data_IF_566996224314
#
_entry.id   IF_566996224314
#
_cell.length_a   1.000
_cell.length_b   1.000
_cell.length_c   1.000
_cell.angle_alpha   90.00
_cell.angle_beta   90.00
_cell.angle_gamma   90.00
#
_symmetry.space_group_name_H-M   'P 1'
#
loop_
_entity.id
_entity.type
_entity.pdbx_description
1 polymer ?
#
# COMPACT_ATOMS: atom_id res chain seq x y z
N UNK A 1 15.10 -5.49 -21.30
CA UNK A 1 14.96 -5.48 -19.49
C UNK A 1 14.18 -6.01 -18.98
N UNK A 2 14.82 -7.41 -18.21
CA UNK A 2 13.39 -8.09 -17.27
C UNK A 2 13.79 -7.29 -16.24
N UNK A 3 12.31 -6.67 -15.53
CA UNK A 3 12.57 -6.03 -13.99
C UNK A 3 11.63 -7.00 -13.42
N UNK A 4 12.41 -8.00 -12.77
CA UNK A 4 12.34 -9.22 -11.66
C UNK A 4 12.07 -8.46 -10.60
N UNK A 5 10.14 -8.79 -10.47
CA UNK A 5 9.75 -8.39 -8.57
C UNK A 5 10.24 -9.65 -8.65
N UNK A 6 10.98 -9.79 -7.08
CA UNK A 6 11.35 -10.87 -6.48
C UNK A 6 9.87 -10.42 -5.75
N UNK A 7 9.10 -11.52 -5.52
CA UNK A 7 8.27 -11.92 -4.88
C UNK A 7 8.70 -13.29 -3.73
N UNK A 8 9.42 -12.55 -2.56
CA UNK A 8 9.16 -13.30 -1.38
C UNK A 8 8.12 -13.12 -0.70
N UNK A 9 7.89 -14.38 -0.66
CA UNK A 9 6.59 -14.89 0.42
C UNK A 9 7.62 -15.47 1.49
N UNK A 10 7.65 -14.36 2.52
CA UNK A 10 8.19 -15.17 3.78
C UNK A 10 7.10 -15.88 4.32
N UNK A 11 7.42 -16.87 4.16
CA UNK A 11 6.58 -17.91 5.27
C UNK A 11 6.49 -17.51 6.58
N UNK A 12 6.04 -17.13 7.73
CA UNK A 12 6.00 -16.98 8.97
C UNK A 12 6.48 -17.86 10.48
N UNK A 13 6.81 -18.90 9.36
CA UNK A 13 7.11 -20.32 10.09
C UNK A 13 9.16 -20.76 10.69
N UNK A 14 9.64 -19.26 9.89
CA UNK A 14 11.23 -19.30 11.00
C UNK A 14 11.47 -18.13 11.52
N UNK A 15 10.90 -17.71 12.53
CA UNK A 15 11.24 -16.78 13.51
C UNK A 15 12.25 -17.48 14.41
N UNK A 16 13.35 -17.90 14.19
CA UNK A 16 14.64 -18.26 15.16
C UNK A 16 13.91 -17.64 16.79
N UNK A 17 13.41 -18.58 17.65
CA UNK A 17 13.35 -18.08 18.92
C UNK A 17 14.18 -18.22 19.87
N UNK A 18 15.60 -18.43 19.71
CA UNK A 18 16.43 -18.83 20.33
C UNK A 18 17.33 -17.98 21.06
N UNK A 19 17.29 -17.03 20.36
CA UNK A 19 17.70 -15.51 21.10
C UNK A 19 16.39 -14.69 22.36
N UNK A 20 16.42 -14.57 23.56
CA UNK A 20 16.01 -13.55 24.60
C UNK A 20 15.68 -12.37 24.29
N UNK A 21 16.78 -11.91 23.46
CA UNK A 21 17.32 -10.22 23.27
C UNK A 21 16.87 -9.43 22.03
N UNK A 22 15.78 -10.23 21.42
CA UNK A 22 15.51 -9.63 20.20
C UNK A 22 14.38 -9.78 19.82
N UNK A 23 13.19 -8.83 21.41
CA UNK A 23 12.19 -9.09 20.60
C UNK A 23 11.74 -7.53 19.58
N UNK A 24 11.42 -8.36 18.11
CA UNK A 24 11.61 -6.83 16.77
C UNK A 24 10.12 -7.26 17.11
N UNK A 25 9.71 -5.86 17.65
CA UNK A 25 7.75 -6.12 17.61
C UNK A 25 7.29 -5.60 16.00
N UNK A 26 6.75 -6.41 15.79
CA UNK A 26 6.28 -7.18 14.03
C UNK A 26 5.04 -5.90 13.66
N UNK A 27 4.27 -5.11 14.81
CA UNK A 27 3.37 -4.28 14.54
C UNK A 27 4.18 -2.98 13.26
N UNK A 28 3.21 -2.38 12.50
CA UNK A 28 3.22 -1.89 11.79
C UNK A 28 3.91 -0.31 12.14
N UNK A 29 3.49 0.19 13.24
CA UNK A 29 3.68 1.38 13.90
C UNK A 29 5.15 1.30 14.55
N UNK A 30 6.07 -0.02 14.81
CA UNK A 30 7.28 0.01 15.43
C UNK A 30 8.10 -0.16 14.61
N UNK A 31 7.42 -0.22 13.54
CA UNK A 31 8.42 -0.42 12.29
C UNK A 31 8.32 0.72 11.34
N UNK A 32 7.81 1.58 11.15
CA UNK A 32 7.91 3.03 11.17
C UNK A 32 9.25 3.21 10.46
N UNK A 33 9.44 4.23 9.46
CA UNK A 33 10.83 4.85 9.26
C UNK A 33 10.49 6.38 9.86
N UNK A 34 11.42 6.51 11.14
CA UNK A 34 10.83 8.02 11.37
C UNK A 34 11.98 8.70 11.14
N UNK A 35 12.81 8.89 11.57
CA UNK A 35 14.15 10.11 10.99
C UNK A 35 15.02 9.65 10.04
N UNK A 36 14.84 8.12 9.35
CA UNK A 36 16.24 7.23 9.06
C UNK A 36 16.68 7.93 7.73
N UNK A 37 17.73 8.10 7.58
CA UNK A 37 17.94 8.51 6.18
C UNK A 37 18.52 7.26 5.44
N UNK A 38 17.67 6.57 4.37
CA UNK A 38 18.48 5.28 3.82
C UNK A 38 18.52 5.58 2.20
N UNK A 39 19.15 5.22 1.20
CA UNK A 39 19.33 5.47 0.23
C UNK A 39 18.13 4.25 -0.47
N UNK A 40 17.68 5.23 -1.25
CA UNK A 40 16.18 4.93 -2.35
C UNK A 40 16.20 3.29 -2.90
N UNK A 41 17.67 2.90 -3.09
CA UNK A 41 18.30 1.35 -3.84
C UNK A 41 18.24 0.42 -2.97
N UNK A 42 18.00 0.43 -1.21
CA UNK A 42 17.74 -0.53 -0.29
C UNK A 42 16.35 -0.66 -0.09
N UNK A 43 15.26 -0.18 -0.51
CA UNK A 43 13.85 0.08 -0.52
C UNK A 43 13.52 -0.80 -1.09
N UNK A 44 12.67 -2.24 -0.98
CA UNK A 44 12.30 -2.81 -2.17
C UNK A 44 10.36 -3.23 -1.50
N UNK A 45 9.65 -3.45 -2.43
CA UNK A 45 7.95 -3.82 -2.41
C UNK A 45 8.03 -5.38 -2.05
N UNK A 46 7.69 -5.69 -0.29
CA UNK A 46 7.02 -6.82 -0.02
C UNK A 46 5.38 -6.45 -0.20
N UNK A 47 5.46 -7.80 -0.71
CA UNK A 47 3.72 -8.04 -0.91
C UNK A 47 3.36 -9.06 0.05
N UNK A 48 2.26 -9.46 0.87
CA UNK A 48 1.83 -10.35 1.63
C UNK A 48 0.27 -10.69 1.74
N UNK A 49 0.14 -11.62 1.64
CA UNK A 49 -1.49 -11.65 1.38
C UNK A 49 -1.89 -12.92 2.48
N UNK A 50 -3.36 -12.19 2.96
CA UNK A 50 -4.43 -13.01 4.10
C UNK A 50 -5.28 -13.34 4.01
N UNK A 51 -6.42 -13.89 4.49
CA UNK A 51 -8.00 -14.49 4.54
C UNK A 51 -8.34 -13.59 5.10
N UNK A 52 -9.30 -12.61 5.48
CA UNK A 52 -10.29 -12.16 6.16
C UNK A 52 -11.70 -12.39 6.13
N UNK A 53 -12.70 -12.55 7.00
CA UNK A 53 -13.88 -12.70 6.77
C UNK A 53 -14.37 -12.39 5.75
N UNK A 54 -13.93 -10.70 4.62
CA UNK A 54 -14.55 -9.89 3.72
C UNK A 54 -14.27 -10.11 2.64
N UNK A 55 -12.46 -11.32 2.49
CA UNK A 55 -12.18 -11.78 1.38
C UNK A 55 -10.72 -11.93 1.40
N UNK A 56 -9.64 -11.75 0.61
CA UNK A 56 -8.31 -11.69 0.57
C UNK A 56 -8.02 -10.60 0.58
N UNK A 57 -7.20 -9.96 1.55
CA UNK A 57 -6.39 -8.56 1.89
C UNK A 57 -4.69 -8.70 1.68
N UNK A 58 -4.25 -7.65 0.68
CA UNK A 58 -3.20 -8.18 0.34
C UNK A 58 -2.14 -6.43 1.40
N UNK A 59 -1.59 -7.00 2.17
CA UNK A 59 -0.39 -5.96 2.48
C UNK A 59 0.44 -5.29 1.59
N UNK A 60 0.86 -4.69 1.08
CA UNK A 60 1.84 -3.82 0.01
C UNK A 60 2.55 -2.90 0.80
N UNK A 61 4.00 -3.45 0.86
CA UNK A 61 4.50 -2.47 1.86
C UNK A 61 5.89 -1.90 1.03
N UNK A 62 6.64 -0.94 1.03
CA UNK A 62 8.15 -0.42 0.84
C UNK A 62 8.97 -0.96 1.91
N UNK A 63 9.68 -1.66 2.34
CA UNK A 63 10.04 -1.66 3.16
C UNK A 63 12.15 -1.71 3.04
N UNK A 64 12.93 -2.10 4.55
CA UNK A 64 14.30 -2.06 4.01
C UNK A 64 15.24 -3.37 4.47
N UNK A 65 15.93 -3.69 4.61
CA UNK A 65 16.90 -4.66 4.70
C UNK A 65 16.87 -5.14 6.37
N UNK A 66 16.01 -4.07 6.71
CA UNK A 66 16.44 -3.72 8.50
C UNK A 66 14.64 -3.63 8.83
N UNK A 67 13.60 -4.01 7.93
CA UNK A 67 12.49 -4.57 8.21
C UNK A 67 11.60 -2.81 8.39
N UNK A 68 12.16 -1.66 8.42
CA UNK A 68 11.54 -0.40 8.43
C UNK A 68 10.79 -0.47 7.09
N UNK A 69 9.29 0.33 7.63
CA UNK A 69 8.64 0.56 6.77
C UNK A 69 8.48 2.01 6.18
N UNK A 70 8.37 1.98 5.05
CA UNK A 70 8.36 3.57 4.33
C UNK A 70 7.05 3.76 3.86
N UNK A 71 5.87 3.19 3.86
CA UNK A 71 4.81 3.10 3.28
C UNK A 71 4.21 1.86 3.27
N UNK A 72 2.73 1.89 3.16
CA UNK A 72 2.37 1.02 2.96
C UNK A 72 0.81 1.46 2.14
N UNK A 73 -0.09 0.04 1.68
CA UNK A 73 -1.03 0.23 1.30
C UNK A 73 -1.98 -1.62 1.73
N UNK A 74 -3.20 -1.54 2.10
CA UNK A 74 -4.12 -2.10 2.43
C UNK A 74 -5.03 -2.52 1.37
N UNK A 75 -5.04 -3.62 0.43
CA UNK A 75 -6.48 -4.03 -0.73
C UNK A 75 -6.87 -4.95 -0.21
N UNK A 76 -8.24 -4.76 -0.08
CA UNK A 76 -9.35 -5.80 -0.52
C UNK A 76 -9.34 -6.12 -1.30
N UNK A 77 -9.80 -7.16 -1.65
CA UNK A 77 -10.03 -8.14 -3.30
C UNK A 77 -11.53 -8.89 -2.37
N UNK A 78 -12.93 -8.38 -1.94
CA UNK A 78 -13.74 -8.74 -1.45
C UNK A 78 -14.27 -10.02 -2.25
N UNK A 79 -15.06 -10.95 -1.61
CA UNK A 79 -15.51 -12.19 -1.97
C UNK A 79 -16.71 -11.83 -3.11
N UNK A 80 -17.49 -12.85 -3.97
CA UNK A 80 -18.33 -12.42 -5.07
C UNK A 80 -19.53 -11.79 -3.87
N UNK A 81 -19.76 -12.24 -2.65
CA UNK A 81 -21.27 -12.01 -1.54
C UNK A 81 -21.00 -10.77 -1.01
N UNK A 82 -19.85 -10.15 -1.90
CA UNK A 82 -19.98 -8.59 -0.97
C UNK A 82 -20.97 -7.53 -2.05
N UNK A 83 -22.17 -7.37 -1.28
CA UNK A 83 -22.79 -6.29 -2.05
C UNK A 83 -22.44 -4.25 -2.36
N UNK A 84 -21.80 -4.18 -2.74
CA UNK A 84 -21.30 -2.58 -2.97
C UNK A 84 -22.16 -1.75 -3.99
N UNK A 85 -23.08 -2.35 -4.61
CA UNK A 85 -24.12 -1.57 -5.44
C UNK A 85 -25.00 -0.50 -4.32
N UNK A 86 -25.40 -0.84 -3.08
CA UNK A 86 -25.80 0.49 -2.23
C UNK A 86 -24.89 1.84 -2.05
N UNK A 87 -23.48 1.55 -2.16
CA UNK A 87 -22.65 2.40 -1.78
C UNK A 87 -22.58 3.18 -3.44
N UNK A 88 -23.39 2.79 -4.38
CA UNK A 88 -22.78 3.27 -6.19
C UNK A 88 -21.59 2.82 -6.54
N UNK A 89 -21.20 1.44 -5.96
CA UNK A 89 -20.16 1.26 -6.49
C UNK A 89 -20.14 -0.18 -7.44
N UNK A 90 -19.75 -0.78 -7.83
CA UNK A 90 -19.58 -2.22 -8.76
C UNK A 90 -19.11 -3.32 -8.07
N UNK A 91 -19.80 -4.36 -8.27
CA UNK A 91 -19.55 -5.62 -7.38
C UNK A 91 -18.34 -6.14 -8.15
N UNK A 92 -17.54 -6.06 -9.11
CA UNK A 92 -16.00 -6.07 -9.63
C UNK A 92 -14.81 -4.90 -8.86
N UNK A 93 -15.10 -4.21 -7.30
CA UNK A 93 -14.65 -3.61 -7.21
C UNK A 93 -13.26 -3.74 -5.95
N UNK A 94 -12.18 -3.76 -6.11
CA UNK A 94 -11.23 -4.12 -5.37
C UNK A 94 -11.09 -2.78 -4.35
N UNK A 95 -11.12 -2.74 -3.22
CA UNK A 95 -10.97 -1.30 -1.95
C UNK A 95 -9.61 -1.61 -1.55
N UNK A 96 -9.14 -0.26 -2.43
CA UNK A 96 -7.89 0.04 -1.14
C UNK A 96 -8.19 0.99 0.23
N UNK A 97 -8.03 0.05 1.68
CA UNK A 97 -8.44 0.09 2.65
C UNK A 97 -7.84 1.11 3.52
N UNK A 98 -6.61 1.51 3.31
CA UNK A 98 -5.56 2.01 3.74
C UNK A 98 -4.46 2.71 3.06
N UNK A 99 -3.71 3.80 2.86
CA UNK A 99 -2.45 3.78 2.75
C UNK A 99 -1.67 5.12 3.54
N UNK A 100 -0.91 4.75 3.87
CA UNK A 100 0.38 5.44 4.08
C UNK A 100 1.58 5.51 3.37
N UNK A 101 2.27 6.66 3.69
CA UNK A 101 3.65 7.18 3.58
C UNK A 101 4.04 7.97 4.50
N UNK A 102 5.42 6.98 5.08
CA UNK A 102 5.67 7.89 5.89
C UNK A 102 7.56 8.29 5.91
N UNK A 103 8.01 9.54 6.13
CA UNK A 103 8.47 10.54 5.86
C UNK A 103 8.15 11.80 6.28
N UNK A 104 9.19 12.67 6.41
CA UNK A 104 9.29 13.85 6.82
C UNK A 104 8.64 14.68 5.70
N UNK A 105 7.66 15.63 6.18
CA UNK A 105 6.50 15.98 5.33
C UNK A 105 7.37 17.70 5.09
N UNK A 106 7.90 17.28 3.38
CA UNK A 106 8.79 18.46 3.02
C UNK A 106 7.55 19.78 3.59
N UNK A 107 8.00 20.82 4.38
CA UNK A 107 7.56 22.35 4.58
C UNK A 107 7.05 22.85 2.88
N UNK A 108 6.01 22.75 2.66
CA UNK A 108 5.84 23.94 1.56
C UNK A 108 7.05 24.74 1.31
N UNK A 109 7.52 25.08 0.03
CA UNK A 109 8.24 25.86 -0.20
C UNK A 109 9.46 25.07 0.18
N UNK A 110 10.20 24.63 0.48
CA UNK A 110 11.53 23.79 0.16
C UNK A 110 11.69 22.90 -0.61
N UNK A 111 12.14 23.40 -1.64
CA UNK A 111 12.87 22.16 -2.89
C UNK A 111 14.33 21.65 -2.98
N UNK A 112 14.25 20.96 -1.65
CA UNK A 112 15.60 20.04 -1.15
C UNK A 112 15.12 18.60 -2.07
N UNK A 113 16.10 18.79 -3.24
CA UNK A 113 16.32 17.28 -3.70
C UNK A 113 16.75 15.78 -3.14
N UNK A 114 17.22 16.11 -2.04
CA UNK A 114 17.24 14.95 -1.15
C UNK A 114 15.89 14.64 -0.96
N UNK A 115 14.76 14.74 -0.47
CA UNK A 115 13.14 14.91 -0.40
C UNK A 115 12.62 14.51 -2.07
N UNK A 116 12.85 14.88 -3.09
CA UNK A 116 12.22 14.07 -3.92
C UNK A 116 11.85 12.54 -4.41
N UNK A 117 13.32 11.82 -3.31
CA UNK A 117 13.21 10.80 -3.28
C UNK A 117 11.54 9.95 -3.06
N UNK A 118 11.11 10.60 -2.35
CA UNK A 118 9.64 10.13 -1.43
C UNK A 118 8.73 10.71 -2.00
N UNK A 119 8.59 11.36 -3.13
CA UNK A 119 7.43 11.90 -4.09
C UNK A 119 7.61 10.74 -4.96
N UNK A 120 6.18 10.22 -4.99
CA UNK A 120 5.78 8.96 -5.70
C UNK A 120 5.47 7.60 -5.03
N UNK A 121 6.02 7.20 -3.43
CA UNK A 121 5.78 6.01 -3.14
C UNK A 121 4.48 5.56 -3.09
N UNK A 122 3.68 6.80 -2.71
CA UNK A 122 2.55 6.76 -2.66
C UNK A 122 1.76 5.73 -3.67
N UNK A 123 1.67 6.71 -5.24
CA UNK A 123 2.13 6.74 -6.61
C UNK A 123 2.05 5.42 -6.53
N UNK A 124 3.29 4.44 -6.28
CA UNK A 124 3.75 3.31 -6.56
C UNK A 124 3.45 2.13 -5.89
N UNK A 125 2.57 2.44 -4.75
CA UNK A 125 1.80 1.75 -4.07
C UNK A 125 0.62 1.06 -4.84
N UNK A 126 0.18 2.51 -4.66
CA UNK A 126 -1.49 2.79 -5.87
C UNK A 126 -1.23 1.72 -7.23
N UNK A 127 -0.12 1.98 -7.69
CA UNK A 127 -0.07 1.26 -9.10
C UNK A 127 -0.15 -0.38 -8.63
N UNK A 128 0.45 -0.49 -7.99
CA UNK A 128 0.96 -2.30 -7.83
C UNK A 128 -0.44 -2.61 -6.86
N UNK A 129 -1.14 -1.95 -6.09
CA UNK A 129 -2.86 -2.42 -5.96
C UNK A 129 -3.48 -2.51 -7.02
N UNK A 130 -3.45 -1.38 -8.32
CA UNK A 130 -3.94 -1.32 -9.33
C UNK A 130 -3.68 -2.72 -10.20
N UNK A 131 -2.32 -3.13 -10.32
CA UNK A 131 -2.27 -4.73 -11.39
C UNK A 131 -2.33 -5.51 -10.35
N UNK A 132 -2.73 -5.90 -9.13
CA UNK A 132 -3.19 -7.15 -8.63
C UNK A 132 -4.45 -7.06 -8.82
N UNK A 133 -4.79 -6.08 -8.21
CA UNK A 133 -6.81 -6.00 -8.60
C UNK A 133 -7.15 -6.46 -9.88
N UNK A 134 -6.34 -5.90 -11.29
CA UNK A 134 -6.70 -6.57 -12.28
C UNK A 134 -6.39 -7.72 -13.22
N UNK A 135 -5.13 -8.60 -12.22
CA UNK A 135 -4.86 -9.68 -12.62
C UNK A 135 -5.59 -10.74 -11.82
N UNK A 136 -6.38 -10.24 -11.25
CA UNK A 136 -7.54 -11.01 -9.98
C UNK A 136 -9.09 -10.38 -10.36
N UNK A 137 -9.30 -9.89 -11.43
CA UNK A 137 -10.26 -9.97 -12.64
C UNK A 137 -11.16 -8.86 -12.18
N UNK A 138 -10.73 -7.69 -11.12
CA UNK A 138 -11.21 -6.75 -10.62
C UNK A 138 -11.15 -5.61 -12.00
N UNK A 139 -12.45 -5.17 -12.21
CA UNK A 139 -12.52 -4.18 -12.86
C UNK A 139 -12.41 -2.68 -12.71
N UNK A 140 -12.58 -2.88 -11.23
CA UNK A 140 -12.73 -1.06 -10.37
C UNK A 140 -11.41 -1.41 -9.10
N UNK A 141 -10.71 -0.08 -8.70
CA UNK A 141 -9.93 -0.01 -7.47
C UNK A 141 -11.03 0.97 -7.17
N UNK A 142 -11.57 1.05 -5.93
CA UNK A 142 -11.97 2.05 -4.69
C UNK A 142 -11.52 2.38 -3.72
N UNK A 143 -11.30 3.60 -3.15
CA UNK A 143 -10.79 4.47 -1.65
C UNK A 143 -11.47 5.06 -1.24
N UNK A 144 -11.83 5.19 0.02
CA UNK A 144 -12.68 5.76 1.02
C UNK A 144 -11.56 6.60 0.92
N UNK A 145 -11.84 8.69 0.85
CA UNK A 145 -10.40 9.47 1.33
C UNK A 145 -11.13 10.16 2.05
N UNK A 146 -10.27 10.93 2.81
CA UNK A 146 -10.85 12.60 3.51
C UNK A 146 -11.04 13.48 2.42
N UNK A 147 -11.55 14.54 2.44
CA UNK A 147 -11.82 15.62 1.37
C UNK A 147 -10.63 16.01 1.26
N UNK A 148 -9.34 16.27 2.07
CA UNK A 148 -8.09 17.23 1.41
C UNK A 148 -7.24 15.95 0.63
N UNK A 149 -7.48 14.81 0.80
CA UNK A 149 -6.83 13.89 -0.04
C UNK A 149 -7.34 13.56 -1.22
N UNK A 150 -8.26 14.16 -1.79
CA UNK A 150 -9.36 13.45 -2.72
C UNK A 150 -8.41 14.08 -3.86
N UNK A 151 -7.75 15.24 -3.90
CA UNK A 151 -7.00 15.77 -4.94
C UNK A 151 -5.96 15.01 -5.54
N UNK A 152 -5.21 14.23 -4.31
CA UNK A 152 -4.25 12.97 -4.75
C UNK A 152 -4.59 12.03 -5.65
N UNK A 153 -6.04 11.75 -5.30
CA UNK A 153 -6.75 10.33 -6.35
C UNK A 153 -7.06 10.92 -7.16
N UNK A 154 -7.48 11.84 -7.29
CA UNK A 154 -7.67 12.79 -8.67
C UNK A 154 -6.75 12.75 -9.86
N UNK A 155 -5.30 13.02 -9.53
CA UNK A 155 -3.99 13.16 -10.06
C UNK A 155 -3.68 11.59 -10.31
N UNK A 156 -4.47 10.59 -9.64
CA UNK A 156 -3.50 9.38 -10.38
C UNK A 156 -5.58 8.97 -10.96
N UNK A 157 -6.09 9.35 -11.46
CA UNK A 157 -6.98 9.11 -12.17
C UNK A 157 -8.12 8.17 -11.58
N UNK A 158 -8.23 8.64 -10.68
CA UNK A 158 -9.48 8.53 -9.64
C UNK A 158 -10.77 9.32 -9.87
N UNK A 159 -11.68 8.81 -10.06
CA UNK A 159 -12.87 9.93 -10.52
C UNK A 159 -13.75 9.71 -9.23
N UNK A 160 -14.35 10.76 -8.48
CA UNK A 160 -16.03 10.76 -8.09
C UNK A 160 -16.59 10.13 -7.78
N UNK A 161 -16.92 9.05 -7.33
CA UNK A 161 -18.18 8.16 -7.01
C UNK A 161 -18.90 8.25 -5.98
N UNK A 162 -19.82 8.49 -5.29
CA UNK A 162 -20.56 9.20 -4.17
C UNK A 162 -19.52 9.89 -3.41
N UNK A 163 -19.09 9.02 -2.27
CA UNK A 163 -18.31 9.21 -0.69
C UNK A 163 -16.93 8.48 -1.34
N UNK A 164 -16.57 7.96 -2.27
CA UNK A 164 -15.59 7.09 -2.87
C UNK A 164 -15.17 8.14 -3.88
N UNK A 165 -13.48 7.64 -3.95
CA UNK A 165 -12.53 7.69 -5.08
C UNK A 165 -12.69 6.53 -6.03
N UNK A 166 -12.76 6.12 -6.95
CA UNK A 166 -12.79 5.15 -8.18
C UNK A 166 -12.22 5.32 -9.19
N UNK A 167 -11.27 4.81 -9.71
CA UNK A 167 -10.66 4.18 -10.72
C UNK A 167 -10.98 2.77 -11.93
N UNK A 168 -11.48 2.68 -13.18
CA UNK A 168 -11.55 2.30 -13.70
C UNK A 168 -10.02 1.10 -14.42
N UNK A 169 -9.58 -0.31 -14.37
CA UNK A 169 -8.45 -0.67 -14.58
C UNK A 169 -8.35 -0.75 -15.84
#
# INVERSE_FOLDING_TARGET
>A
MKTGYRTSIIAWSKLDTSSPRNFVCLDTRSREVRHRTVNADEIFVVVRDYDTSAGREYFIAREDNLWYIYGFLRLLLPEVSYDFTYAGLWNDTALIRELHVYGQMSKIGESDDSKTQHTGLGRKLVDIACKISHAKWYQHVTVISGVWVKWYYAKLWFARVGTYMSKKL
#
